data_IF_409521864203
#
_entry.id   IF_409521864203
#
_cell.length_a   1.000
_cell.length_b   1.000
_cell.length_c   1.000
_cell.angle_alpha   90.00
_cell.angle_beta   90.00
_cell.angle_gamma   90.00
#
_symmetry.space_group_name_H-M   'P 1'
#
loop_
_entity.id
_entity.type
_entity.pdbx_description
1 polymer ?
#
# COMPACT_ATOMS: atom_id res chain seq x y z
N UNK A 1 23.45 -6.98 -94.75
CA UNK A 1 22.45 -6.22 -94.55
C UNK A 1 22.16 -7.69 -93.58
N UNK A 2 21.36 -6.97 -92.50
CA UNK A 2 20.88 -7.65 -91.47
C UNK A 2 21.53 -7.84 -90.09
N UNK A 3 20.64 -7.25 -88.93
CA UNK A 3 20.62 -7.72 -87.38
C UNK A 3 21.03 -8.84 -87.09
N UNK A 4 21.52 -9.51 -86.05
CA UNK A 4 21.42 -10.45 -85.27
C UNK A 4 21.80 -10.20 -83.75
N UNK A 5 20.63 -9.66 -83.07
CA UNK A 5 20.93 -9.49 -81.73
C UNK A 5 21.09 -10.42 -81.13
N UNK A 6 21.85 -10.66 -80.10
CA UNK A 6 22.29 -12.29 -79.42
C UNK A 6 21.52 -12.59 -78.48
N UNK A 7 20.84 -13.54 -78.61
CA UNK A 7 20.08 -14.49 -77.55
C UNK A 7 19.95 -13.63 -76.29
N UNK A 8 18.67 -13.54 -75.48
CA UNK A 8 18.51 -13.45 -74.12
C UNK A 8 18.98 -14.67 -73.10
N UNK A 9 19.79 -14.87 -72.86
CA UNK A 9 19.72 -16.27 -71.79
C UNK A 9 19.52 -15.22 -70.15
N UNK A 10 18.61 -15.85 -69.83
CA UNK A 10 18.11 -15.81 -68.18
C UNK A 10 19.16 -16.17 -67.41
N UNK A 11 19.64 -15.30 -66.50
CA UNK A 11 20.68 -15.82 -65.52
C UNK A 11 19.93 -16.88 -64.55
N UNK A 12 20.50 -18.08 -64.34
CA UNK A 12 19.78 -18.70 -63.44
C UNK A 12 20.05 -17.82 -62.02
N UNK A 13 19.90 -18.12 -60.97
CA UNK A 13 19.66 -17.71 -59.66
C UNK A 13 20.79 -17.53 -58.88
N UNK A 14 21.00 -16.92 -57.68
CA UNK A 14 21.87 -16.93 -57.32
C UNK A 14 23.13 -16.10 -56.51
N UNK A 15 22.96 -14.66 -56.50
CA UNK A 15 23.88 -14.22 -55.50
C UNK A 15 23.42 -13.41 -54.71
N UNK A 16 23.24 -14.16 -53.16
CA UNK A 16 23.10 -13.37 -52.58
C UNK A 16 24.34 -12.24 -51.48
N UNK A 17 23.52 -10.93 -51.54
CA UNK A 17 24.45 -9.74 -51.29
C UNK A 17 25.94 -9.81 -50.65
N UNK A 18 27.04 -9.52 -51.39
CA UNK A 18 28.23 -9.51 -50.88
C UNK A 18 28.61 -8.02 -50.24
N UNK A 19 28.74 -8.46 -48.74
CA UNK A 19 29.01 -7.15 -47.89
C UNK A 19 30.47 -6.78 -48.38
N UNK A 20 30.93 -5.55 -48.19
CA UNK A 20 31.95 -4.73 -48.67
C UNK A 20 33.19 -5.37 -47.96
N UNK A 21 34.03 -5.94 -48.11
CA UNK A 21 35.29 -6.20 -47.33
C UNK A 21 36.22 -4.75 -46.95
N UNK A 22 36.44 -5.13 -45.23
CA UNK A 22 37.47 -4.25 -45.17
C UNK A 22 39.02 -4.06 -45.18
N UNK A 23 39.28 -3.32 -45.56
CA UNK A 23 40.94 -2.77 -46.34
C UNK A 23 41.93 -3.48 -45.09
N UNK A 24 41.89 -3.72 -43.99
CA UNK A 24 42.91 -3.79 -43.19
C UNK A 24 42.87 -5.72 -43.08
N UNK A 25 42.12 -6.53 -43.31
CA UNK A 25 42.28 -7.55 -43.29
C UNK A 25 42.48 -8.77 -41.81
N UNK A 26 41.85 -7.92 -40.97
CA UNK A 26 41.32 -8.32 -39.57
C UNK A 26 40.17 -8.39 -39.67
N UNK A 27 39.69 -10.10 -40.25
CA UNK A 27 37.90 -10.30 -40.03
C UNK A 27 37.98 -11.04 -38.81
N UNK A 28 37.66 -10.38 -37.48
CA UNK A 28 37.67 -10.49 -36.06
C UNK A 28 36.54 -9.99 -35.83
N UNK A 29 35.41 -10.58 -35.95
CA UNK A 29 34.12 -9.96 -35.76
C UNK A 29 34.03 -10.62 -34.18
N UNK A 30 34.71 -10.61 -33.12
CA UNK A 30 34.59 -10.91 -31.81
C UNK A 30 33.02 -11.19 -31.59
N UNK A 31 32.49 -11.93 -31.45
CA UNK A 31 30.78 -11.91 -30.83
C UNK A 31 30.81 -10.89 -29.64
N UNK A 32 29.73 -10.21 -29.73
CA UNK A 32 29.00 -9.60 -28.49
C UNK A 32 29.43 -10.30 -27.18
N UNK A 33 29.02 -11.12 -26.97
CA UNK A 33 29.59 -12.20 -25.84
C UNK A 33 31.45 -12.05 -25.47
N UNK A 34 31.88 -12.08 -26.59
CA UNK A 34 33.40 -12.16 -26.66
C UNK A 34 34.23 -11.24 -25.88
N UNK A 35 33.53 -9.92 -27.06
CA UNK A 35 33.96 -8.54 -26.20
C UNK A 35 33.15 -8.34 -24.73
N UNK A 36 32.26 -8.74 -24.56
CA UNK A 36 32.03 -8.49 -23.22
C UNK A 36 32.69 -9.07 -22.08
N UNK A 37 32.82 -10.49 -22.67
CA UNK A 37 33.84 -10.94 -21.65
C UNK A 37 35.62 -10.78 -21.34
N UNK A 38 35.58 -10.30 -22.32
CA UNK A 38 37.20 -9.61 -22.60
C UNK A 38 37.37 -7.93 -21.75
N UNK A 39 35.92 -7.18 -21.81
CA UNK A 39 35.93 -5.96 -21.07
C UNK A 39 35.51 -6.74 -19.88
N UNK A 40 35.59 -7.85 -19.07
CA UNK A 40 34.89 -8.05 -17.78
C UNK A 40 33.67 -7.88 -17.62
N UNK A 41 32.56 -7.75 -18.72
CA UNK A 41 31.45 -6.92 -18.39
C UNK A 41 30.60 -7.65 -16.59
N UNK A 42 30.99 -9.29 -17.03
CA UNK A 42 30.48 -10.06 -15.75
C UNK A 42 30.77 -9.51 -14.44
N UNK A 43 31.83 -9.03 -14.22
CA UNK A 43 32.81 -8.38 -13.34
C UNK A 43 32.30 -6.54 -12.88
N UNK A 44 31.67 -6.02 -14.14
CA UNK A 44 31.37 -4.85 -13.71
C UNK A 44 29.78 -4.84 -13.44
N UNK A 45 29.25 -5.44 -14.14
CA UNK A 45 27.54 -6.00 -13.43
C UNK A 45 27.73 -6.46 -12.31
N UNK A 46 28.36 -7.20 -11.33
CA UNK A 46 28.64 -7.27 -10.18
C UNK A 46 29.14 -6.70 -9.20
N UNK A 47 30.08 -6.03 -9.93
CA UNK A 47 30.68 -4.71 -9.36
C UNK A 47 29.36 -3.30 -8.92
N UNK A 48 28.67 -3.39 -9.89
CA UNK A 48 27.14 -2.20 -10.04
C UNK A 48 26.32 -2.91 -9.21
N UNK A 49 25.97 -3.85 -8.97
CA UNK A 49 24.92 -4.51 -8.00
C UNK A 49 24.66 -4.52 -7.11
N UNK A 50 26.44 -4.38 -6.61
CA UNK A 50 27.11 -4.62 -5.19
C UNK A 50 27.35 -3.10 -4.58
N UNK A 51 27.25 -1.65 -5.24
CA UNK A 51 27.53 -0.45 -5.11
C UNK A 51 26.08 -0.19 -4.65
N UNK A 52 24.79 -0.49 -5.83
CA UNK A 52 23.58 -0.75 -5.54
C UNK A 52 23.18 -1.28 -3.68
N UNK A 53 23.27 -1.92 -3.78
CA UNK A 53 23.21 -2.75 -2.83
C UNK A 53 23.51 -2.31 -1.58
N UNK A 54 24.60 -1.89 -1.57
CA UNK A 54 25.26 -1.16 0.02
C UNK A 54 24.50 0.23 -0.07
N UNK A 55 24.15 0.70 -1.42
CA UNK A 55 23.55 1.94 -1.18
C UNK A 55 22.15 2.22 -0.62
N UNK A 56 21.43 0.88 -1.10
CA UNK A 56 20.22 0.42 -0.30
C UNK A 56 20.14 0.43 1.12
N UNK A 57 21.38 -0.09 1.31
CA UNK A 57 21.66 -0.72 2.73
C UNK A 57 22.00 0.27 4.03
N UNK A 58 22.65 1.68 3.08
CA UNK A 58 23.20 2.36 3.63
C UNK A 58 21.87 3.72 3.69
N UNK A 59 20.69 3.21 2.90
CA UNK A 59 20.01 4.21 2.72
C UNK A 59 18.90 3.76 3.93
N UNK A 60 18.30 2.51 3.63
CA UNK A 60 17.82 1.83 4.87
C UNK A 60 17.87 2.09 6.26
N UNK A 61 19.54 2.09 6.31
CA UNK A 61 19.99 2.33 8.10
C UNK A 61 20.28 3.62 8.03
N UNK A 62 19.78 4.57 7.06
CA UNK A 62 20.07 6.42 7.52
C UNK A 62 18.27 6.49 7.60
N UNK A 63 17.48 5.96 7.20
CA UNK A 63 15.95 5.98 7.76
C UNK A 63 15.55 5.73 8.71
N UNK A 64 15.86 4.39 8.98
CA UNK A 64 15.83 3.70 10.60
C UNK A 64 16.56 4.04 11.56
N UNK A 65 17.66 5.52 11.72
CA UNK A 65 18.19 6.16 12.60
C UNK A 65 16.89 6.76 13.44
N UNK A 66 16.22 6.35 14.23
CA UNK A 66 15.49 6.97 15.29
C UNK A 66 16.10 8.22 15.83
N UNK A 67 15.66 9.58 15.51
CA UNK A 67 16.14 10.13 16.48
C UNK A 67 14.92 10.38 17.38
N UNK A 68 15.64 10.65 18.84
CA UNK A 68 14.81 10.94 19.50
C UNK A 68 14.18 11.96 19.86
N UNK A 69 12.62 12.09 20.09
CA UNK A 69 12.16 13.44 19.81
C UNK A 69 13.05 14.49 21.06
N UNK A 70 13.83 15.57 20.23
CA UNK A 70 14.41 16.62 21.02
C UNK A 70 13.19 17.55 21.52
N UNK A 71 12.84 17.36 22.86
CA UNK A 71 12.20 18.42 23.41
C UNK A 71 12.66 19.98 23.57
N UNK A 72 12.52 20.85 23.72
CA UNK A 72 13.24 21.95 23.78
C UNK A 72 13.55 22.06 25.46
N UNK A 73 15.01 22.52 25.61
CA UNK A 73 15.02 22.95 27.53
C UNK A 73 13.99 23.53 27.66
N UNK A 74 13.42 23.42 28.96
CA UNK A 74 12.28 24.55 30.05
C UNK A 74 12.56 26.43 29.86
N UNK A 75 13.70 26.23 29.78
CA UNK A 75 14.55 27.59 29.61
C UNK A 75 13.71 28.00 28.50
N UNK A 76 13.83 27.22 27.10
CA UNK A 76 13.58 27.57 25.66
C UNK A 76 11.73 27.67 25.45
N UNK A 77 11.24 27.33 26.59
CA UNK A 77 9.51 27.71 26.78
C UNK A 77 9.96 29.30 27.25
N UNK A 78 9.83 30.25 26.16
CA UNK A 78 9.11 31.48 26.56
C UNK A 78 8.06 31.39 27.27
N UNK A 79 7.73 32.20 28.43
CA UNK A 79 6.45 31.63 29.42
C UNK A 79 5.38 32.24 28.61
N UNK A 80 4.92 31.67 27.68
CA UNK A 80 3.66 32.18 27.38
C UNK A 80 2.71 33.24 28.12
N UNK A 81 2.66 34.64 28.39
CA UNK A 81 1.61 35.38 28.84
C UNK A 81 0.41 34.28 28.47
N UNK A 82 -0.48 34.36 29.54
CA UNK A 82 -1.90 33.71 28.77
C UNK A 82 -2.57 34.71 28.41
N UNK A 83 -2.17 34.72 27.13
CA UNK A 83 -3.32 35.37 25.91
C UNK A 83 -4.03 34.18 25.65
N UNK A 84 -5.46 34.48 26.25
CA UNK A 84 -6.74 33.12 25.64
C UNK A 84 -6.39 32.82 24.26
N UNK A 85 -6.08 31.54 24.29
CA UNK A 85 -5.94 30.89 22.92
C UNK A 85 -7.52 31.01 22.74
N UNK A 86 -7.59 31.61 21.70
CA UNK A 86 -8.98 31.28 21.02
C UNK A 86 -9.58 29.97 21.35
N UNK A 87 -10.71 29.79 21.57
CA UNK A 87 -11.62 28.75 21.77
C UNK A 87 -11.37 28.02 20.41
N UNK A 88 -10.53 27.01 20.30
CA UNK A 88 -10.65 26.10 18.97
C UNK A 88 -11.87 25.21 18.88
N UNK A 89 -13.15 25.72 18.40
CA UNK A 89 -14.14 24.90 18.15
C UNK A 89 -13.79 23.61 17.78
N UNK A 90 -13.08 22.85 18.66
CA UNK A 90 -12.99 21.36 18.92
C UNK A 90 -14.44 20.18 18.62
N UNK A 91 -14.82 20.20 17.21
CA UNK A 91 -16.18 19.39 16.55
C UNK A 91 -16.22 18.65 17.91
N UNK A 92 -17.36 18.50 18.23
CA UNK A 92 -17.27 16.96 18.84
C UNK A 92 -17.04 15.92 18.84
N UNK A 93 -16.60 14.97 19.55
CA UNK A 93 -15.78 13.76 18.88
C UNK A 93 -16.33 12.36 19.76
N UNK A 94 -16.25 11.56 19.59
CA UNK A 94 -15.79 10.06 20.68
C UNK A 94 -14.74 9.40 19.96
N UNK A 95 -14.26 8.80 20.78
CA UNK A 95 -13.15 7.76 20.62
C UNK A 95 -14.03 6.33 20.36
N UNK A 96 -14.11 5.77 19.04
CA UNK A 96 -13.97 4.53 18.67
C UNK A 96 -12.41 3.48 19.04
N UNK A 97 -12.38 2.24 20.07
CA UNK A 97 -11.43 1.72 20.54
C UNK A 97 -11.46 0.15 19.79
N UNK A 98 -10.87 0.03 18.98
CA UNK A 98 -11.01 -1.15 18.08
C UNK A 98 -9.49 -2.55 19.38
N UNK A 99 -10.23 -3.18 19.96
CA UNK A 99 -9.57 -4.38 20.57
C UNK A 99 -9.68 -5.82 19.76
N UNK A 100 -8.17 -6.23 19.84
CA UNK A 100 -8.64 -7.67 19.55
C UNK A 100 -7.37 -8.08 18.22
N UNK A 101 -6.70 -7.05 17.71
CA UNK A 101 -6.09 -7.32 16.59
C UNK A 101 -5.31 -8.77 16.51
N UNK A 102 -4.95 -9.39 16.00
CA UNK A 102 -4.04 -10.38 15.75
C UNK A 102 -2.60 -10.46 16.56
N UNK A 103 -1.55 -9.78 16.13
CA UNK A 103 -0.94 -9.06 16.47
C UNK A 103 -0.32 -7.80 15.86
N UNK A 104 0.65 -6.71 15.78
CA UNK A 104 0.73 -5.44 15.38
C UNK A 104 0.89 -5.21 14.32
N UNK A 105 1.03 -6.01 12.73
CA UNK A 105 1.13 -5.75 11.35
C UNK A 105 -0.04 -5.48 11.48
N UNK A 106 -0.01 -4.82 9.68
CA UNK A 106 -0.73 -4.16 9.10
C UNK A 106 -1.54 -2.96 9.80
N UNK A 107 -3.00 -2.96 9.62
CA UNK A 107 -3.43 -1.78 9.85
C UNK A 107 -5.20 -1.96 10.40
N UNK A 108 -5.91 -1.40 11.43
CA UNK A 108 -7.20 -1.95 11.59
C UNK A 108 -8.28 -0.87 10.41
N UNK A 109 -8.42 -1.38 9.77
CA UNK A 109 -9.76 -1.05 9.23
C UNK A 109 -10.83 -1.01 9.54
N UNK A 110 -11.85 0.47 9.52
CA UNK A 110 -13.29 0.81 10.16
C UNK A 110 -13.71 1.76 9.34
N UNK A 111 -15.23 1.01 8.71
CA UNK A 111 -16.22 1.81 8.16
C UNK A 111 -17.41 1.98 9.21
N UNK A 112 -18.22 3.26 8.69
CA UNK A 112 -19.35 3.89 9.68
C UNK A 112 -20.75 3.59 8.11
N UNK A 113 -22.04 2.51 8.76
CA UNK A 113 -22.85 2.37 7.91
C UNK A 113 -24.49 3.69 8.42
N UNK A 114 -25.11 4.08 7.56
CA UNK A 114 -26.34 4.56 7.93
C UNK A 114 -27.39 4.06 7.75
N UNK A 115 -26.98 3.15 6.68
CA UNK A 115 -27.94 2.48 5.98
C UNK A 115 -27.84 0.46 6.00
N UNK A 116 -29.13 -0.04 5.68
CA UNK A 116 -29.05 -1.01 5.63
C UNK A 116 -27.83 -1.76 4.48
N UNK A 117 -29.01 -1.03 3.69
CA UNK A 117 -28.32 -1.32 1.65
C UNK A 117 -27.50 -1.34 1.49
N UNK A 118 -26.58 -0.52 2.01
CA UNK A 118 -24.88 -0.22 2.28
C UNK A 118 -23.92 -0.92 2.85
N UNK A 119 -24.94 -1.60 4.45
CA UNK A 119 -24.20 -1.93 5.10
C UNK A 119 -23.63 -3.37 4.63
N UNK A 120 -21.52 -3.61 4.97
CA UNK A 120 -20.84 -4.47 4.65
C UNK A 120 -20.54 -4.20 2.97
N UNK A 121 -21.07 -2.68 2.56
CA UNK A 121 -20.26 -2.99 1.23
C UNK A 121 -18.93 -1.76 1.39
N UNK A 122 -17.95 -2.09 1.82
CA UNK A 122 -16.83 -1.13 1.72
C UNK A 122 -16.81 -0.02 1.26
N UNK A 123 -17.06 0.11 -0.37
CA UNK A 123 -17.27 1.41 -1.04
C UNK A 123 -18.63 2.31 -0.41
N UNK A 124 -19.43 1.82 -0.59
CA UNK A 124 -20.69 2.12 -0.08
C UNK A 124 -20.72 2.96 1.58
N UNK A 125 -19.64 2.66 2.31
CA UNK A 125 -19.39 3.29 3.33
C UNK A 125 -20.17 4.64 3.67
N UNK A 126 -20.27 5.07 4.89
CA UNK A 126 -20.34 6.87 4.92
C UNK A 126 -19.06 7.80 6.24
N UNK A 127 -18.67 6.86 5.86
CA UNK A 127 -17.35 6.98 6.94
C UNK A 127 -16.63 5.59 6.85
N UNK A 128 -15.46 6.19 6.65
CA UNK A 128 -14.27 5.23 6.81
C UNK A 128 -12.53 5.56 7.13
N UNK A 129 -12.10 4.91 7.85
CA UNK A 129 -10.34 5.04 8.01
C UNK A 129 -9.76 4.12 8.33
N UNK A 130 -8.54 3.98 8.58
CA UNK A 130 -7.18 2.92 9.00
C UNK A 130 -6.32 3.62 9.67
N UNK A 131 -5.67 2.90 10.73
CA UNK A 131 -4.74 3.10 11.65
C UNK A 131 -3.68 2.04 11.67
N UNK A 132 -2.50 1.98 11.11
CA UNK A 132 -1.85 1.24 11.80
C UNK A 132 -2.28 0.27 13.54
N UNK A 133 -1.72 -0.87 13.39
CA UNK A 133 -2.05 -1.78 14.79
C UNK A 133 -1.19 -0.91 16.12
N UNK A 134 -1.61 -0.31 16.81
CA UNK A 134 -0.43 0.06 17.79
C UNK A 134 0.11 -1.77 18.70
N UNK A 135 1.20 -1.27 19.30
CA UNK A 135 2.06 -2.51 19.77
C UNK A 135 1.00 -3.52 21.19
N UNK A 136 0.31 -2.20 21.51
CA UNK A 136 -1.04 -3.37 22.60
C UNK A 136 -2.06 -3.76 21.80
N UNK A 137 -1.50 -3.98 20.15
CA UNK A 137 -3.00 -4.55 19.77
C UNK A 137 -4.49 -3.67 19.85
N UNK A 138 -4.31 -2.51 20.27
CA UNK A 138 -5.26 -1.40 20.20
C UNK A 138 -5.27 -0.50 18.75
N UNK A 139 -6.37 0.13 17.93
CA UNK A 139 -6.16 1.33 17.30
C UNK A 139 -7.48 2.20 18.02
N UNK A 140 -7.62 3.20 18.68
CA UNK A 140 -8.10 4.89 18.55
C UNK A 140 -8.59 5.55 17.29
N UNK A 141 -9.35 5.38 16.60
CA UNK A 141 -10.06 6.25 16.24
C UNK A 141 -11.08 7.40 16.56
N UNK A 142 -10.94 8.69 16.29
CA UNK A 142 -11.29 9.64 16.83
C UNK A 142 -12.59 10.11 15.83
N UNK A 143 -13.62 10.11 15.95
CA UNK A 143 -14.64 10.68 14.86
C UNK A 143 -16.00 11.51 15.67
N UNK A 144 -16.05 12.44 14.37
CA UNK A 144 -16.62 13.77 14.43
C UNK A 144 -18.19 13.14 14.55
N UNK A 145 -18.65 13.91 15.71
CA UNK A 145 -20.19 13.59 15.84
C UNK A 145 -21.58 14.06 15.11
N UNK A 146 -20.81 15.32 14.06
CA UNK A 146 -21.44 16.26 13.29
C UNK A 146 -21.73 15.00 12.08
N UNK A 147 -20.64 14.09 11.90
CA UNK A 147 -20.72 13.75 10.57
C UNK A 147 -21.69 12.29 10.87
N UNK A 148 -22.29 12.05 11.64
CA UNK A 148 -22.63 10.95 12.25
C UNK A 148 -24.75 10.85 12.54
N UNK A 149 -25.72 10.15 11.72
CA UNK A 149 -26.57 10.45 12.35
C UNK A 149 -27.11 9.80 13.67
N UNK A 150 -28.17 10.15 14.26
CA UNK A 150 -28.51 9.80 15.67
C UNK A 150 -28.09 7.42 15.80
N UNK A 151 -28.39 7.03 14.78
CA UNK A 151 -28.27 5.87 14.96
C UNK A 151 -27.50 5.04 13.34
N UNK A 152 -26.25 4.45 13.65
CA UNK A 152 -25.34 3.97 12.84
C UNK A 152 -24.74 2.34 13.21
N UNK A 153 -24.34 1.46 12.50
CA UNK A 153 -23.53 0.16 12.28
C UNK A 153 -22.63 0.75 12.21
N UNK A 154 -21.49 0.19 13.12
CA UNK A 154 -19.30 0.11 12.84
C UNK A 154 -18.91 -1.25 12.70
N UNK A 155 -18.68 -1.54 11.51
CA UNK A 155 -17.46 -2.87 11.24
C UNK A 155 -15.96 -2.05 10.81
N UNK A 156 -15.04 -3.26 11.57
CA UNK A 156 -13.99 -3.07 11.60
C UNK A 156 -13.52 -4.61 11.30
N UNK A 157 -12.27 -4.33 10.60
CA UNK A 157 -11.03 -5.63 10.37
C UNK A 157 -9.71 -5.52 10.53
N UNK A 158 -9.18 -6.25 10.86
CA UNK A 158 -7.75 -6.18 10.62
C UNK A 158 -7.17 -6.86 9.23
N UNK A 159 -6.61 -5.66 8.53
CA UNK A 159 -6.14 -6.05 6.99
C UNK A 159 -4.59 -6.16 7.72
N UNK A 160 -4.22 -7.57 8.20
CA UNK A 160 -2.87 -7.96 7.80
C UNK A 160 -1.98 -7.98 7.43
N UNK A 161 -2.31 -8.08 6.08
CA UNK A 161 -1.32 -7.80 4.90
C UNK A 161 -1.29 -6.58 3.70
N UNK A 162 -1.73 -5.18 4.51
CA UNK A 162 -1.85 -3.69 3.86
C UNK A 162 -2.99 -4.13 2.60
N UNK A 163 -3.52 -5.36 1.91
CA UNK A 163 -4.29 -5.29 0.69
C UNK A 163 -5.11 -4.33 0.62
N UNK A 164 -5.68 -3.56 1.27
CA UNK A 164 -7.05 -2.86 1.26
C UNK A 164 -8.17 -3.56 1.60
N UNK A 165 -8.57 -5.22 1.85
CA UNK A 165 -9.37 -6.04 1.66
C UNK A 165 -9.65 -6.65 2.95
N UNK A 166 -10.64 -7.00 3.30
CA UNK A 166 -10.94 -8.57 4.03
C UNK A 166 -10.72 -9.36 3.12
N UNK A 167 -10.06 -10.36 3.65
CA UNK A 167 -9.39 -11.47 3.10
C UNK A 167 -10.45 -12.77 3.63
N UNK A 168 -10.57 -13.26 2.61
CA UNK A 168 -11.25 -14.41 2.77
C UNK A 168 -10.78 -15.59 1.88
N UNK A 169 -11.26 -16.99 2.11
CA UNK A 169 -10.90 -18.04 1.97
C UNK A 169 -11.72 -18.27 0.83
N UNK A 170 -11.65 -19.72 0.11
CA UNK A 170 -12.85 -20.00 -0.85
C UNK A 170 -13.88 -20.45 -0.67
N UNK A 171 -14.60 -20.12 0.68
CA UNK A 171 -15.68 -20.51 0.55
C UNK A 171 -16.67 -18.98 1.34
N UNK A 172 -15.87 -18.34 1.02
CA UNK A 172 -15.69 -16.78 1.33
C UNK A 172 -15.95 -16.34 3.28
N UNK A 173 -15.48 -17.21 3.33
CA UNK A 173 -14.85 -17.25 4.95
C UNK A 173 -14.12 -16.65 5.46
N UNK A 174 -14.32 -14.73 5.98
CA UNK A 174 -12.86 -13.92 6.29
C UNK A 174 -12.15 -15.14 7.32
N UNK A 175 -10.53 -14.87 6.70
CA UNK A 175 -9.30 -15.46 7.58
C UNK A 175 -8.88 -14.85 8.45
N UNK A 176 -9.49 -13.68 8.28
CA UNK A 176 -8.49 -11.83 9.47
C UNK A 176 -10.13 -11.83 10.01
N UNK A 177 -9.52 -11.38 11.45
CA UNK A 177 -10.16 -10.75 12.54
C UNK A 177 -11.44 -9.48 12.00
N UNK A 178 -12.36 -10.02 12.10
CA UNK A 178 -13.43 -8.92 12.21
C UNK A 178 -14.25 -8.63 13.51
N UNK A 179 -14.78 -7.46 13.72
CA UNK A 179 -16.10 -7.68 13.98
C UNK A 179 -16.67 -5.91 13.93
N UNK A 180 -18.32 -6.08 15.41
CA UNK A 180 -19.03 -5.12 14.11
C UNK A 180 -19.35 -4.37 15.62
N UNK A 181 -19.65 -2.86 15.30
CA UNK A 181 -21.11 -2.80 16.87
C UNK A 181 -22.02 -3.50 17.22
N UNK A 182 -22.21 -3.48 18.92
CA UNK A 182 -22.71 -4.35 19.72
C UNK A 182 -22.65 -5.63 19.03
N UNK A 183 -21.60 -5.75 19.63
CA UNK A 183 -20.82 -7.44 18.45
C UNK A 183 -21.99 -8.24 18.25
N UNK A 184 -22.08 -7.85 17.42
CA UNK A 184 -23.13 -8.46 16.40
C UNK A 184 -22.79 -9.34 15.34
N UNK A 185 -23.28 -10.72 15.33
CA UNK A 185 -22.99 -12.35 15.14
C UNK A 185 -24.34 -12.15 13.75
N UNK A 186 -23.89 -12.58 12.38
CA UNK A 186 -24.58 -13.96 12.17
C UNK A 186 -24.32 -14.98 12.11
N UNK A 187 -25.22 -15.83 11.38
CA UNK A 187 -25.23 -17.16 11.97
C UNK A 187 -25.12 -17.62 10.70
N UNK A 188 -25.13 -17.17 9.45
CA UNK A 188 -24.69 -17.14 8.23
C UNK A 188 -24.66 -15.55 7.32
N UNK A 189 -23.16 -15.48 6.94
CA UNK A 189 -22.81 -14.70 6.82
C UNK A 189 -22.82 -13.36 7.93
N UNK A 190 -22.46 -11.91 7.36
CA UNK A 190 -22.51 -10.97 8.18
C UNK A 190 -23.62 -10.66 8.96
N UNK A 191 -23.84 -9.89 10.08
CA UNK A 191 -25.10 -9.69 10.95
C UNK A 191 -26.25 -8.46 10.30
N UNK A 192 -27.08 -8.45 10.80
CA UNK A 192 -28.17 -7.62 9.65
C UNK A 192 -27.61 -5.82 10.34
N UNK A 193 -28.17 -4.89 9.17
CA UNK A 193 -27.50 -3.95 9.81
C UNK A 193 -28.09 -3.48 11.76
N UNK A 194 -29.21 -3.73 11.68
CA UNK A 194 -30.51 -3.37 12.85
C UNK A 194 -29.22 -3.83 14.33
N UNK A 195 -29.12 -5.50 14.12
CA UNK A 195 -28.15 -5.86 15.13
C UNK A 195 -26.95 -5.43 15.57
N UNK A 196 -26.71 -4.36 14.76
CA UNK A 196 -24.85 -3.55 14.64
C UNK A 196 -25.51 -2.63 14.80
N UNK A 197 -26.63 -2.25 14.63
CA UNK A 197 -26.75 -0.32 15.18
C UNK A 197 -26.73 -0.08 16.53
N UNK A 198 -25.78 0.66 17.17
CA UNK A 198 -25.55 1.86 17.68
C UNK A 198 -26.31 3.01 17.67
N UNK A 199 -26.61 3.36 18.98
CA UNK A 199 -27.13 5.03 19.16
C UNK A 199 -25.78 6.56 19.02
N UNK A 200 -26.11 7.53 18.45
CA UNK A 200 -24.80 8.52 18.56
C UNK A 200 -24.38 8.33 20.08
N UNK A 201 -23.34 7.97 20.33
CA UNK A 201 -22.75 8.25 21.72
C UNK A 201 -22.65 10.06 22.32
N UNK A 202 -22.54 10.26 23.35
CA UNK A 202 -22.31 11.48 23.84
C UNK A 202 -20.59 11.87 23.64
N UNK A 203 -20.01 13.47 23.61
CA UNK A 203 -19.35 13.52 23.07
C UNK A 203 -17.57 13.38 24.43
N UNK A 204 -16.49 12.88 24.03
CA UNK A 204 -15.39 12.42 24.63
C UNK A 204 -15.78 10.83 25.10
N UNK A 205 -17.05 10.49 24.85
CA UNK A 205 -17.03 8.91 25.06
C UNK A 205 -16.15 8.38 24.68
N UNK A 206 -16.04 6.79 24.57
CA UNK A 206 -15.72 5.84 24.37
C UNK A 206 -16.44 4.54 24.12
N UNK A 207 -16.41 4.29 22.55
CA UNK A 207 -16.68 2.88 22.39
C UNK A 207 -16.19 1.74 21.90
N UNK A 208 -15.97 0.93 22.52
CA UNK A 208 -15.32 -0.63 22.70
C UNK A 208 -15.61 -1.40 21.27
N UNK A 209 -14.79 -1.51 20.33
CA UNK A 209 -15.32 -2.59 19.39
C UNK A 209 -14.11 -3.53 19.41
N UNK A 210 -14.76 -4.53 19.42
CA UNK A 210 -14.05 -6.24 19.56
C UNK A 210 -13.98 -6.76 17.99
N UNK A 211 -12.74 -7.14 17.60
CA UNK A 211 -12.37 -8.08 16.94
C UNK A 211 -12.20 -9.57 17.24
N UNK A 212 -12.66 -10.63 16.31
CA UNK A 212 -12.17 -11.89 16.92
C UNK A 212 -11.53 -12.74 15.45
#
# INVERSE_FOLDING_TARGET
MDEEHPPVTRPTETAKGRMPANPRGDVSWKSYSDQWNANHGTLLMCFAAGVFLVGVAVLAYQQNRFREPSFPSADAIEQATPTQATITSTEPEFVLRVVGAADSAGEIRVAIYTSEEDFNVPEAADWKQSLVVAPNGISEFRVALSELPAEFAIAAYHDMNSNGKLDRNALGIPTERYGFSNAARGTVGPPSFESATIALPEADSVIELKIW
#
